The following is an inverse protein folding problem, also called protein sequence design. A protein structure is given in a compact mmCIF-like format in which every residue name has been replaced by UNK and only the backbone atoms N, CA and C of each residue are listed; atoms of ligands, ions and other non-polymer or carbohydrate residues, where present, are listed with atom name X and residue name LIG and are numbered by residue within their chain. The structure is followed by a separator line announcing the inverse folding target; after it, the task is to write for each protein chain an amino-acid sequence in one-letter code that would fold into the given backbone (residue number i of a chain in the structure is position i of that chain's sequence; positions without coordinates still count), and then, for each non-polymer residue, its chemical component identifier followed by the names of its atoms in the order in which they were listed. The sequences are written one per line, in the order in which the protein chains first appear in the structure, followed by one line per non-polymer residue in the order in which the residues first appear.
data_IF_041591279022
#
_entry.id   IF_041591279022
#
_cell.length_a   1.000
_cell.length_b   1.000
_cell.length_c   1.000
_cell.angle_alpha   90.00
_cell.angle_beta   90.00
_cell.angle_gamma   90.00
#
_symmetry.space_group_name_H-M   'P 1'
#
loop_
_entity.id
_entity.type
_entity.pdbx_description
1 polymer ?
#
# COMPACT_ATOMS: atom_id res chain seq x y z
N UNK A 1 28.61 19.08 6.33
CA UNK A 1 28.74 19.29 5.05
C UNK A 1 27.71 19.58 4.13
N UNK A 2 27.49 20.27 3.11
CA UNK A 2 26.12 20.66 2.30
C UNK A 2 25.52 19.26 1.62
N UNK A 3 24.73 18.62 1.74
CA UNK A 3 23.79 17.27 0.80
C UNK A 3 23.63 18.33 -0.63
N UNK A 4 24.24 16.98 -1.22
CA UNK A 4 24.20 17.15 -3.01
C UNK A 4 22.31 17.66 -2.95
N UNK A 5 21.93 18.50 -4.08
CA UNK A 5 20.34 18.67 -4.54
C UNK A 5 19.56 17.39 -4.78
N UNK A 6 20.63 16.32 -5.31
CA UNK A 6 19.51 15.11 -5.46
C UNK A 6 19.21 14.28 -4.43
N UNK A 7 20.20 14.29 -3.15
CA UNK A 7 20.34 13.70 -2.04
C UNK A 7 19.01 14.49 -1.38
N UNK A 8 19.00 15.72 -1.75
CA UNK A 8 18.04 16.04 -0.68
C UNK A 8 16.20 16.06 -1.60
N UNK A 9 16.37 15.76 -2.65
CA UNK A 9 15.43 15.46 -3.50
C UNK A 9 15.11 14.06 -3.11
N UNK A 10 15.66 13.02 -2.78
CA UNK A 10 16.03 11.32 -2.25
C UNK A 10 15.16 11.41 -1.36
N UNK A 11 16.14 12.21 0.12
CA UNK A 11 15.53 12.64 1.58
C UNK A 11 13.86 13.12 1.67
N UNK A 12 13.75 13.54 0.67
CA UNK A 12 12.03 14.40 0.65
C UNK A 12 11.26 13.35 0.65
N UNK A 13 11.65 13.07 -1.15
CA UNK A 13 10.61 11.41 -1.48
C UNK A 13 11.00 10.12 -0.37
N UNK A 14 11.92 9.87 0.36
CA UNK A 14 12.15 8.90 1.52
C UNK A 14 11.14 8.98 2.36
N UNK A 15 11.05 10.64 3.13
CA UNK A 15 10.25 11.00 4.08
C UNK A 15 8.90 10.81 3.97
N UNK A 16 8.42 10.98 2.51
CA UNK A 16 7.04 10.79 2.06
C UNK A 16 6.49 9.05 1.94
N UNK A 17 7.29 8.12 1.58
CA UNK A 17 7.22 6.60 1.28
C UNK A 17 6.81 5.96 2.67
N UNK A 18 7.13 6.48 3.68
CA UNK A 18 6.87 5.83 4.78
C UNK A 18 7.84 4.59 4.87
N UNK A 19 6.98 2.90 5.51
CA UNK A 19 7.80 2.24 5.55
C UNK A 19 8.70 1.75 3.96
N UNK A 20 8.12 1.80 2.90
CA UNK A 20 8.37 1.29 1.22
C UNK A 20 9.74 1.47 1.34
N UNK A 21 10.45 0.81 0.71
CA UNK A 21 11.76 0.94 0.10
C UNK A 21 11.61 1.67 -1.21
N UNK A 22 12.09 2.86 -1.11
CA UNK A 22 12.57 4.16 -2.38
C UNK A 22 12.75 3.63 -3.76
N UNK A 23 12.53 3.29 -4.92
CA UNK A 23 13.06 3.02 -5.68
C UNK A 23 13.19 4.42 -6.70
N UNK A 24 15.18 4.86 -6.45
CA UNK A 24 14.45 6.18 -7.44
C UNK A 24 15.20 6.15 -7.88
N UNK A 25 14.82 6.83 -9.42
CA UNK A 25 14.99 7.07 -10.72
C UNK A 25 15.87 7.91 -11.08
N UNK A 26 17.19 7.31 -11.43
CA UNK A 26 18.32 7.94 -11.85
C UNK A 26 19.02 7.67 -13.38
N UNK A 27 18.38 8.48 -14.11
CA UNK A 27 18.81 8.26 -15.90
C UNK A 27 17.94 6.69 -15.81
N UNK A 28 18.75 5.68 -16.59
CA UNK A 28 18.37 4.68 -17.04
C UNK A 28 18.21 3.34 -15.79
N UNK A 29 18.17 4.08 -14.43
CA UNK A 29 18.41 2.77 -13.35
C UNK A 29 17.16 3.50 -12.11
N UNK A 30 17.21 2.58 -11.73
CA UNK A 30 16.33 2.49 -10.16
C UNK A 30 17.37 2.14 -9.32
N UNK A 31 18.19 3.11 -8.54
CA UNK A 31 18.85 3.21 -7.23
C UNK A 31 18.03 3.55 -6.07
N UNK A 32 18.79 3.05 -4.82
CA UNK A 32 18.29 2.90 -3.70
C UNK A 32 19.45 3.20 -2.74
N UNK A 33 19.67 4.31 -1.75
CA UNK A 33 20.05 4.73 -0.79
C UNK A 33 20.51 4.09 0.57
N UNK A 34 21.30 3.78 1.60
CA UNK A 34 21.64 3.74 2.75
C UNK A 34 21.03 2.59 3.43
N UNK A 35 19.56 1.85 4.24
CA UNK A 35 19.22 0.98 4.51
C UNK A 35 18.66 -0.06 3.54
N UNK A 36 18.17 1.15 2.56
CA UNK A 36 17.15 0.26 1.35
C UNK A 36 18.17 -0.52 0.26
N UNK A 37 19.13 0.15 0.27
CA UNK A 37 20.37 0.06 -0.60
C UNK A 37 20.60 -1.77 0.00
N UNK A 38 20.90 -1.81 1.55
CA UNK A 38 21.20 -2.62 1.81
C UNK A 38 20.32 -4.02 1.85
N UNK A 39 18.87 -3.34 2.15
CA UNK A 39 17.68 -4.76 1.94
C UNK A 39 17.65 -5.07 0.72
N UNK A 40 17.33 -4.17 -0.19
CA UNK A 40 18.07 -4.28 -1.84
C UNK A 40 18.29 -5.39 -2.17
N UNK A 41 19.88 -5.13 -1.67
CA UNK A 41 21.58 -5.80 -2.20
C UNK A 41 20.68 -7.40 -1.97
N UNK A 42 20.82 -7.69 -0.60
CA UNK A 42 20.23 -8.96 -0.47
C UNK A 42 19.06 -9.62 -0.93
N UNK A 43 17.74 -8.54 -1.13
CA UNK A 43 16.59 -9.49 -1.24
C UNK A 43 16.65 -9.91 -3.15
N UNK A 44 17.77 -9.00 -3.66
CA UNK A 44 17.49 -9.07 -4.74
C UNK A 44 18.86 -9.61 -5.49
N UNK A 45 19.83 -9.66 -4.87
CA UNK A 45 20.66 -10.13 -5.06
C UNK A 45 21.66 -8.85 -5.86
N UNK A 46 21.28 -8.15 -5.55
CA UNK A 46 22.09 -7.11 -6.73
C UNK A 46 23.45 -6.52 -5.65
N UNK A 47 24.80 -6.13 -6.63
CA UNK A 47 25.93 -5.93 -5.73
C UNK A 47 25.77 -4.20 -5.17
N UNK A 48 26.11 -5.15 -3.60
CA UNK A 48 25.95 -3.81 -2.54
C UNK A 48 27.01 -2.62 -3.40
N UNK A 49 27.20 -1.20 -3.32
CA UNK A 49 28.49 -0.31 -3.67
C UNK A 49 28.02 0.90 -2.91
N UNK A 50 29.01 1.89 -2.89
CA UNK A 50 28.97 3.27 -2.43
C UNK A 50 29.12 4.10 -3.18
N UNK A 51 28.43 5.22 -3.19
CA UNK A 51 27.99 6.53 -3.54
C UNK A 51 29.30 6.90 -2.76
N UNK A 52 29.87 7.84 -3.70
CA UNK A 52 31.32 8.57 -3.16
C UNK A 52 32.52 7.27 -2.23
N UNK A 53 33.33 7.89 -2.74
CA UNK A 53 34.82 7.20 -1.92
C UNK A 53 35.38 7.33 -0.96
N UNK A 54 34.57 9.12 -0.80
CA UNK A 54 35.03 9.68 0.35
C UNK A 54 34.98 8.82 1.40
N UNK A 55 35.46 10.18 2.84
CA UNK A 55 35.26 10.11 3.67
C UNK A 55 33.96 9.41 4.16
N UNK A 56 32.85 9.94 3.92
CA UNK A 56 31.53 9.17 3.92
C UNK A 56 31.04 8.86 2.96
N UNK A 57 30.97 7.20 2.83
CA UNK A 57 30.21 6.32 1.27
C UNK A 57 28.88 6.44 2.07
N UNK A 58 27.88 6.52 1.10
CA UNK A 58 26.66 6.25 1.30
C UNK A 58 26.26 5.10 0.19
N UNK A 59 25.60 3.86 1.28
CA UNK A 59 25.60 2.24 0.49
C UNK A 59 24.32 2.78 -0.47
N UNK A 60 24.81 1.61 -1.82
CA UNK A 60 24.38 2.04 -2.63
C UNK A 60 23.90 1.06 -3.71
N UNK A 61 21.96 0.36 -3.90
CA UNK A 61 22.33 -0.70 -4.53
C UNK A 61 21.44 -0.28 -5.84
N UNK A 62 21.12 -1.01 -6.73
CA UNK A 62 20.37 -0.79 -7.98
C UNK A 62 20.36 -1.17 -9.15
N UNK A 63 19.47 -1.41 -10.43
CA UNK A 63 19.24 -2.02 -11.55
C UNK A 63 18.38 -0.90 -12.46
N UNK A 64 18.56 -1.76 -13.68
CA UNK A 64 17.92 -0.95 -14.91
C UNK A 64 16.87 -0.79 -14.71
N UNK A 65 16.12 0.06 -15.46
CA UNK A 65 14.81 0.51 -15.17
C UNK A 65 13.82 -0.49 -15.79
N UNK A 66 14.05 -1.06 -17.14
CA UNK A 66 13.71 -2.06 -17.74
C UNK A 66 13.26 -3.28 -17.06
N UNK A 67 13.86 -3.26 -15.81
CA UNK A 67 13.72 -4.58 -15.15
C UNK A 67 12.67 -4.20 -13.87
N UNK A 68 12.24 -3.15 -13.74
CA UNK A 68 10.75 -2.82 -12.78
C UNK A 68 10.41 -3.41 -11.93
N UNK A 69 9.57 -3.98 -13.25
CA UNK A 69 8.40 -5.23 -13.02
C UNK A 69 8.85 -6.20 -12.23
N UNK A 70 10.04 -6.88 -12.71
CA UNK A 70 10.57 -7.75 -11.83
C UNK A 70 11.21 -7.79 -10.63
N UNK A 71 11.70 -6.28 -10.53
CA UNK A 71 12.79 -6.28 -8.90
C UNK A 71 11.30 -6.05 -8.23
N UNK A 72 10.26 -4.93 -8.85
CA UNK A 72 8.95 -5.35 -7.99
C UNK A 72 8.73 -6.36 -7.20
N UNK A 73 8.29 -7.34 -8.45
CA UNK A 73 7.94 -8.56 -7.85
C UNK A 73 8.47 -9.20 -6.53
N UNK A 74 9.88 -9.38 -6.97
CA UNK A 74 10.35 -9.99 -5.85
C UNK A 74 11.00 -8.96 -4.91
N UNK A 75 11.06 -7.76 -4.49
CA UNK A 75 10.36 -7.62 -3.04
C UNK A 75 8.97 -7.36 -2.55
N UNK A 76 7.93 -7.22 -3.67
CA UNK A 76 6.69 -7.89 -2.90
C UNK A 76 6.83 -9.05 -2.33
N UNK A 77 6.92 -10.36 -3.15
CA UNK A 77 7.30 -11.49 -2.19
C UNK A 77 8.04 -11.60 -1.44
N UNK A 78 8.55 -10.58 -0.93
CA UNK A 78 9.48 -11.07 0.02
C UNK A 78 9.29 -10.36 1.11
N UNK A 79 7.66 -9.28 1.24
CA UNK A 79 7.36 -9.15 2.11
C UNK A 79 7.02 -7.54 2.31
N UNK A 80 7.86 -7.03 1.37
CA UNK A 80 8.33 -5.46 1.31
C UNK A 80 7.34 -4.32 0.49
N UNK A 81 7.52 -3.40 1.04
CA UNK A 81 6.55 -2.77 0.26
C UNK A 81 7.58 -1.64 -0.91
N UNK A 82 7.15 -0.98 -1.77
CA UNK A 82 8.03 -0.62 -3.10
C UNK A 82 7.54 0.37 -3.63
N UNK A 83 8.29 2.30 -3.40
CA UNK A 83 7.74 3.49 -3.51
C UNK A 83 8.48 3.33 -5.30
N UNK A 84 7.96 3.50 -6.18
CA UNK A 84 8.55 3.99 -6.95
C UNK A 84 8.55 5.68 -7.42
N UNK A 85 9.68 6.00 -7.67
CA UNK A 85 9.98 7.85 -7.38
C UNK A 85 10.39 7.91 -9.06
N UNK A 86 9.95 8.27 -9.92
CA UNK A 86 10.04 8.75 -11.49
C UNK A 86 9.97 10.23 -11.71
N UNK A 87 11.19 10.54 -12.85
CA UNK A 87 11.67 11.96 -13.23
C UNK A 87 9.86 12.26 -14.09
N UNK A 88 9.57 13.08 -13.27
CA UNK A 88 8.34 13.81 -14.16
C UNK A 88 8.70 14.52 -15.05
N UNK A 89 9.68 15.14 -15.09
CA UNK A 89 10.07 16.52 -15.96
C UNK A 89 11.15 16.23 -17.19
N UNK A 90 10.40 16.59 -18.65
CA UNK A 90 12.01 15.99 -19.64
C UNK A 90 13.16 16.70 -19.23
N UNK A 91 14.45 15.78 -19.30
CA UNK A 91 15.86 16.19 -18.88
C UNK A 91 16.33 17.07 -20.10
N UNK A 92 15.34 17.30 -20.76
CA UNK A 92 16.04 17.92 -22.02
C UNK A 92 15.45 19.57 -21.94
N UNK A 93 14.69 20.01 -21.10
CA UNK A 93 13.44 20.83 -21.12
C UNK A 93 14.06 21.78 -19.51
N UNK A 94 14.64 20.32 -18.49
CA UNK A 94 14.79 21.17 -16.89
C UNK A 94 15.67 21.98 -16.73
N UNK A 95 16.02 23.22 -16.54
CA UNK A 95 16.65 24.27 -15.84
C UNK A 95 17.38 23.43 -14.51
N UNK A 96 18.14 22.93 -14.33
CA UNK A 96 18.69 22.23 -12.98
C UNK A 96 18.09 20.59 -12.64
N UNK A 97 18.69 20.53 -11.73
CA UNK A 97 17.85 18.99 -11.71
C UNK A 97 16.50 18.87 -11.41
N UNK A 98 15.75 17.88 -13.05
CA UNK A 98 14.81 17.45 -13.08
C UNK A 98 13.96 16.80 -11.81
N UNK A 99 12.50 17.52 -11.40
CA UNK A 99 11.81 17.11 -10.53
C UNK A 99 11.27 15.60 -10.57
N UNK A 100 11.13 15.23 -9.28
CA UNK A 100 11.19 13.96 -9.34
C UNK A 100 9.60 13.61 -8.27
N UNK A 101 8.43 12.43 -7.90
CA UNK A 101 7.55 12.28 -7.55
C UNK A 101 7.10 10.99 -7.18
N UNK A 102 6.97 10.42 -6.13
CA UNK A 102 6.43 9.29 -6.08
C UNK A 102 5.39 8.95 -6.66
N UNK A 103 5.58 8.35 -7.94
CA UNK A 103 3.92 7.72 -9.09
C UNK A 103 3.43 6.76 -8.11
N UNK A 104 4.09 5.92 -7.72
CA UNK A 104 2.80 4.52 -6.93
C UNK A 104 3.75 3.83 -5.74
N UNK A 105 3.00 3.50 -5.17
CA UNK A 105 3.33 2.77 -4.02
C UNK A 105 2.93 1.65 -4.20
N UNK A 106 3.81 0.35 -4.13
CA UNK A 106 3.40 -1.20 -4.89
C UNK A 106 3.48 -1.85 -3.25
N UNK A 107 2.58 -2.47 -3.14
CA UNK A 107 2.35 -3.25 -2.15
C UNK A 107 1.75 -4.58 -2.03
N UNK A 108 1.71 -5.69 -1.23
CA UNK A 108 1.07 -6.95 -1.64
C UNK A 108 -0.35 -6.96 -1.79
N UNK A 109 -1.01 -6.18 -0.69
CA UNK A 109 -2.35 -6.10 -1.35
C UNK A 109 -3.14 -5.12 -2.69
N UNK A 110 -1.90 -4.18 -3.03
CA UNK A 110 -2.10 -3.62 -4.62
C UNK A 110 -1.37 -4.05 -6.06
N UNK A 111 -1.35 -5.14 -5.69
CA UNK A 111 -0.54 -5.82 -7.08
C UNK A 111 -1.46 -6.10 -8.05
N UNK A 112 -1.56 -5.41 -9.25
CA UNK A 112 -2.55 -5.48 -11.15
C UNK A 112 -1.57 -5.55 -11.66
N UNK A 113 -0.21 -6.24 -11.85
CA UNK A 113 0.18 -6.55 -13.18
C UNK A 113 0.27 -8.13 -12.85
N UNK A 114 -0.46 -8.42 -13.91
CA UNK A 114 -0.61 -9.92 -14.76
C UNK A 114 0.51 -10.82 -14.10
N UNK A 115 1.74 -10.58 -14.49
CA UNK A 115 3.29 -10.85 -14.50
C UNK A 115 3.56 -11.32 -12.59
N UNK A 116 2.87 -10.73 -11.74
CA UNK A 116 3.11 -10.59 -9.90
C UNK A 116 1.85 -11.65 -9.92
N UNK A 117 0.53 -11.35 -9.90
CA UNK A 117 -0.74 -12.02 -10.01
C UNK A 117 -0.44 -13.51 -10.45
N UNK A 118 -1.15 -14.43 -9.27
CA UNK A 118 -1.38 -16.05 -9.32
C UNK A 118 -2.64 -15.87 -10.24
N UNK A 119 -3.29 -16.48 -11.07
CA UNK A 119 -4.48 -15.86 -11.94
C UNK A 119 -5.41 -17.05 -11.55
N UNK A 120 -5.29 -18.23 -10.42
CA UNK A 120 -5.65 -19.16 -9.87
C UNK A 120 -6.46 -18.41 -8.46
N UNK A 121 -5.58 -17.46 -7.62
CA UNK A 121 -6.13 -16.69 -6.77
C UNK A 121 -5.87 -15.67 -6.52
N UNK A 122 -7.34 -14.90 -5.94
CA UNK A 122 -7.46 -13.84 -5.54
C UNK A 122 -6.18 -12.38 -4.65
N UNK A 123 -5.84 -11.40 -5.27
CA UNK A 123 -4.76 -10.82 -4.35
C UNK A 123 -5.75 -9.61 -3.50
N UNK A 124 -6.30 -10.34 -2.36
CA UNK A 124 -7.18 -9.39 -1.80
C UNK A 124 -6.42 -8.97 -0.59
N UNK A 125 -6.60 -7.73 -0.94
CA UNK A 125 -6.34 -6.36 0.30
C UNK A 125 -7.91 -5.83 1.41
N UNK A 126 -7.36 -6.39 2.55
CA UNK A 126 -8.38 -6.37 3.45
C UNK A 126 -8.67 -4.98 4.99
N UNK A 127 -9.26 -5.01 5.36
CA UNK A 127 -9.32 -3.66 6.41
C UNK A 127 -10.31 -4.40 7.68
N UNK A 128 -9.82 -4.25 8.96
CA UNK A 128 -10.75 -4.61 10.10
C UNK A 128 -10.38 -3.32 11.03
N UNK A 129 -11.79 -3.21 11.59
CA UNK A 129 -12.40 -2.89 12.71
C UNK A 129 -13.20 -3.45 13.79
N UNK A 130 -11.97 -3.06 14.84
CA UNK A 130 -12.83 -3.77 15.97
C UNK A 130 -13.99 -2.96 16.61
N UNK A 131 -15.22 -3.40 17.21
CA UNK A 131 -15.88 -2.57 18.40
C UNK A 131 -15.23 -2.11 19.52
N UNK A 132 -14.68 -3.44 19.97
CA UNK A 132 -14.17 -3.77 21.48
C UNK A 132 -12.94 -4.39 20.86
N UNK A 133 -11.40 -4.34 21.63
CA UNK A 133 -10.25 -4.89 21.53
C UNK A 133 -10.46 -6.48 22.06
N UNK A 134 -11.73 -6.78 22.68
CA UNK A 134 -11.92 -8.26 23.17
C UNK A 134 -13.10 -8.87 22.02
N UNK A 135 -12.76 -10.16 22.90
CA UNK A 135 -13.91 -10.98 21.59
C UNK A 135 -15.40 -10.69 21.79
N UNK A 136 -15.81 -9.86 22.47
CA UNK A 136 -17.34 -9.75 23.25
C UNK A 136 -18.19 -8.64 22.37
N UNK A 137 -17.69 -8.11 21.35
CA UNK A 137 -18.20 -7.20 20.51
C UNK A 137 -17.97 -8.11 19.15
N UNK A 138 -18.49 -7.05 17.57
CA UNK A 138 -18.32 -7.24 16.58
C UNK A 138 -17.07 -6.74 15.75
N UNK A 139 -16.60 -6.89 14.66
CA UNK A 139 -15.77 -6.69 14.25
C UNK A 139 -16.51 -6.23 12.62
N UNK A 140 -15.85 -5.02 12.07
CA UNK A 140 -16.08 -4.36 10.66
C UNK A 140 -15.15 -5.49 9.46
N UNK A 141 -15.58 -5.87 8.57
CA UNK A 141 -14.26 -6.26 8.14
C UNK A 141 -14.73 -5.74 6.23
N UNK A 142 -13.50 -5.34 5.47
CA UNK A 142 -13.68 -5.02 4.24
C UNK A 142 -12.85 -5.64 3.22
N UNK A 143 -12.72 -6.33 2.41
CA UNK A 143 -11.58 -6.66 1.40
C UNK A 143 -12.00 -6.20 -0.54
N UNK A 144 -11.09 -6.11 -0.89
CA UNK A 144 -10.83 -5.95 -2.13
C UNK A 144 -10.04 -6.08 -3.03
N UNK A 145 -10.06 -6.58 -4.25
CA UNK A 145 -9.20 -7.13 -5.33
C UNK A 145 -9.17 -6.39 -5.87
N UNK A 146 -8.19 -5.35 -6.44
CA UNK A 146 -7.38 -4.11 -7.40
C UNK A 146 -7.82 -4.58 -8.47
N UNK A 147 -7.32 -6.01 -9.17
CA UNK A 147 -7.22 -6.23 -10.32
C UNK A 147 -8.69 -6.48 -10.78
N UNK A 148 -9.66 -6.74 -9.98
CA UNK A 148 -10.98 -7.21 -10.54
C UNK A 148 -11.96 -6.49 -10.13
N UNK A 149 -11.90 -5.43 -9.34
CA UNK A 149 -12.55 -4.28 -9.11
C UNK A 149 -13.48 -4.58 -7.64
N UNK A 150 -13.59 -5.82 -7.51
CA UNK A 150 -14.43 -6.86 -6.23
C UNK A 150 -13.89 -6.22 -5.33
N UNK A 151 -15.18 -5.52 -4.55
CA UNK A 151 -14.99 -4.81 -3.00
C UNK A 151 -15.92 -5.65 -2.48
N UNK A 152 -16.04 -6.09 -1.46
CA UNK A 152 -16.62 -6.76 -0.23
C UNK A 152 -16.55 -5.99 0.77
N UNK A 153 -18.33 -5.93 1.69
CA UNK A 153 -18.05 -5.97 2.95
C UNK A 153 -18.56 -6.41 4.04
N UNK A 154 -18.14 -6.89 5.17
CA UNK A 154 -19.00 -7.53 6.21
C UNK A 154 -19.23 -7.57 7.64
N UNK A 155 -19.92 -7.64 8.61
CA UNK A 155 -20.01 -6.89 10.05
C UNK A 155 -20.35 -8.78 10.38
N UNK A 156 -19.39 -9.33 11.17
CA UNK A 156 -19.33 -10.32 11.57
C UNK A 156 -18.56 -10.00 13.29
N UNK A 157 -19.20 -11.18 14.46
CA UNK A 157 -18.97 -11.64 15.91
C UNK A 157 -17.40 -11.48 15.97
N UNK A 158 -17.06 -10.78 16.52
CA UNK A 158 -15.93 -10.56 16.66
C UNK A 158 -14.67 -12.41 17.13
N UNK A 159 -15.72 -13.07 17.30
CA UNK A 159 -15.20 -14.19 17.39
C UNK A 159 -14.88 -15.21 15.97
N UNK A 160 -15.93 -14.64 15.48
CA UNK A 160 -16.04 -15.77 13.59
C UNK A 160 -14.72 -14.50 12.75
N UNK A 161 -13.83 -14.03 13.30
CA UNK A 161 -12.96 -12.53 12.24
C UNK A 161 -11.93 -13.79 11.88
N UNK A 162 -11.85 -14.59 12.71
CA UNK A 162 -9.98 -15.62 12.04
C UNK A 162 -10.71 -16.13 11.52
N UNK A 163 -11.80 -17.03 11.29
CA UNK A 163 -12.86 -17.73 10.62
C UNK A 163 -12.86 -16.73 9.07
N UNK A 164 -12.84 -16.02 9.12
CA UNK A 164 -13.90 -15.27 8.17
C UNK A 164 -12.42 -14.96 7.24
N UNK A 165 -10.84 -14.46 8.12
CA UNK A 165 -9.75 -13.90 7.46
C UNK A 165 -9.34 -15.09 6.73
N UNK A 166 -9.38 -16.19 7.55
CA UNK A 166 -8.56 -17.28 6.55
C UNK A 166 -9.51 -17.97 5.34
N UNK A 167 -10.62 -17.53 5.54
CA UNK A 167 -11.82 -17.97 4.17
C UNK A 167 -11.14 -17.01 3.27
N UNK A 168 -11.00 -15.82 3.48
CA UNK A 168 -10.24 -15.27 2.49
C UNK A 168 -8.94 -14.74 2.09
N UNK A 169 -8.36 -15.15 2.86
CA UNK A 169 -6.79 -15.33 2.75
C UNK A 169 -6.47 -13.98 2.06
N UNK A 170 -6.23 -13.08 3.01
CA UNK A 170 -5.81 -11.39 2.41
C UNK A 170 -3.80 -11.51 2.14
N UNK A 171 -3.74 -10.77 1.20
CA UNK A 171 -2.05 -10.46 1.12
C UNK A 171 -1.34 -9.49 2.64
N UNK A 172 -2.68 -8.60 2.20
CA UNK A 172 -2.49 -7.45 3.20
C UNK A 172 -4.05 -7.04 3.85
N UNK A 173 -3.30 -6.64 4.97
CA UNK A 173 -4.61 -6.09 6.04
C UNK A 173 -4.24 -4.93 7.02
N UNK A 174 -5.36 -4.12 6.86
CA UNK A 174 -5.37 -3.03 6.92
C UNK A 174 -5.94 -2.78 8.14
N UNK A 175 -4.93 -1.99 9.34
CA UNK A 175 -5.50 -1.62 10.82
C UNK A 175 -5.47 -0.72 11.15
N UNK A 176 -6.37 -0.07 12.14
CA UNK A 176 -5.87 1.45 12.61
C UNK A 176 -4.03 1.26 13.70
N UNK A 177 -3.79 2.19 13.87
CA UNK A 177 -2.52 2.02 14.39
C UNK A 177 -2.61 1.67 16.27
N UNK A 178 -4.08 2.60 16.85
CA UNK A 178 -4.00 2.45 17.97
C UNK A 178 -4.77 0.40 18.19
N UNK A 179 -5.27 -0.04 17.10
CA UNK A 179 -5.98 -1.00 17.34
C UNK A 179 -4.86 -2.53 17.80
N UNK A 180 -5.28 -2.59 18.81
CA UNK A 180 -4.40 -3.87 19.63
C UNK A 180 -5.06 -4.67 18.67
N UNK A 181 -3.98 -5.88 17.80
CA UNK A 181 -3.57 -7.16 17.25
C UNK A 181 -3.34 -8.38 17.92
N UNK A 182 -3.73 -9.13 18.62
CA UNK A 182 -3.50 -10.40 19.15
C UNK A 182 -4.04 -11.33 19.06
N UNK A 183 -4.36 -11.60 17.61
CA UNK A 183 -5.03 -12.76 17.08
C UNK A 183 -4.06 -13.39 16.32
N UNK A 184 -4.23 -14.51 16.40
CA UNK A 184 -3.57 -15.65 15.39
C UNK A 184 -3.82 -16.20 14.01
N UNK A 185 -3.34 -15.76 12.81
CA UNK A 185 -4.07 -16.45 11.95
C UNK A 185 -3.46 -17.71 11.86
N UNK A 186 -3.85 -18.24 10.94
CA UNK A 186 -3.18 -19.87 10.21
C UNK A 186 -2.16 -19.09 8.84
N UNK A 187 -1.90 -18.05 8.97
CA UNK A 187 -1.22 -17.64 7.39
C UNK A 187 -0.64 -16.22 7.39
N UNK A 188 0.33 -15.85 6.99
CA UNK A 188 0.20 -14.45 7.51
C UNK A 188 0.52 -13.04 6.44
N UNK A 189 -0.63 -12.49 6.69
CA UNK A 189 -0.65 -11.33 5.90
C UNK A 189 0.39 -10.26 6.66
N UNK A 190 0.80 -9.21 5.51
CA UNK A 190 1.46 -7.92 5.55
C UNK A 190 0.38 -7.18 6.61
N UNK A 191 1.23 -6.86 7.56
CA UNK A 191 -0.02 -5.82 8.38
C UNK A 191 0.41 -4.14 8.01
N UNK A 192 -0.60 -3.58 7.82
CA UNK A 192 -0.35 -1.89 7.15
C UNK A 192 -1.07 -1.53 8.33
N UNK A 193 -0.95 -1.00 9.47
CA UNK A 193 -1.25 -0.06 10.26
C UNK A 193 -1.04 1.26 9.76
N UNK A 194 -2.19 2.12 9.49
CA UNK A 194 -3.08 3.38 9.94
C UNK A 194 -3.64 4.06 10.28
N UNK A 195 -3.39 5.38 10.37
CA UNK A 195 -3.73 6.56 11.18
C UNK A 195 -5.23 6.45 11.43
N UNK A 196 -5.64 6.73 12.55
CA UNK A 196 -7.35 6.18 13.24
C UNK A 196 -8.26 7.24 12.17
N UNK A 197 -8.22 8.10 11.90
CA UNK A 197 -9.02 9.52 10.97
C UNK A 197 -8.89 8.52 9.44
N UNK A 198 -8.43 7.42 9.08
CA UNK A 198 -9.12 6.74 7.82
C UNK A 198 -9.54 5.93 7.96
N UNK A 199 -10.00 5.64 9.32
CA UNK A 199 -11.50 4.57 9.59
C UNK A 199 -12.38 5.24 10.38
N UNK A 200 -12.09 6.73 10.07
CA UNK A 200 -13.54 7.43 10.77
C UNK A 200 -14.68 7.55 10.08
N UNK A 201 -15.87 7.16 10.94
CA UNK A 201 -17.25 7.15 10.41
C UNK A 201 -17.76 7.76 9.45
N UNK A 202 -17.55 8.96 9.93
CA UNK A 202 -18.13 9.93 8.77
C UNK A 202 -17.07 9.98 7.18
N UNK A 203 -16.17 10.24 7.84
CA UNK A 203 -15.29 10.31 6.35
C UNK A 203 -15.12 8.86 5.63
N UNK A 204 -15.38 7.74 6.18
CA UNK A 204 -15.57 6.53 5.14
C UNK A 204 -16.96 6.61 4.65
N UNK A 205 -17.99 7.44 5.41
CA UNK A 205 -19.06 7.01 4.52
C UNK A 205 -19.01 8.23 3.13
N UNK A 206 -18.28 9.56 3.57
CA UNK A 206 -18.30 10.00 2.74
C UNK A 206 -17.23 9.56 1.28
N UNK A 207 -16.23 9.18 1.76
CA UNK A 207 -15.18 8.86 0.61
C UNK A 207 -16.46 7.51 -0.27
N UNK A 208 -17.17 6.33 0.67
CA UNK A 208 -17.99 5.90 -0.12
C UNK A 208 -19.28 6.17 -1.18
N UNK A 209 -19.97 7.25 -0.54
CA UNK A 209 -20.53 8.38 -1.24
C UNK A 209 -20.11 8.87 -2.31
N UNK A 210 -19.13 9.53 -2.07
CA UNK A 210 -18.20 10.24 -3.56
C UNK A 210 -18.10 9.21 -4.11
N UNK A 211 -17.05 8.24 -3.88
CA UNK A 211 -16.34 7.44 -4.87
C UNK A 211 -17.81 6.47 -5.91
N UNK A 212 -18.83 6.20 -5.38
CA UNK A 212 -19.91 5.51 -5.80
C UNK A 212 -20.68 6.41 -6.42
N UNK A 213 -20.50 8.11 -6.32
CA UNK A 213 -21.42 8.74 -6.85
C UNK A 213 -23.23 8.80 -6.46
N UNK A 214 -23.23 8.39 -5.03
CA UNK A 214 -24.31 8.58 -4.39
C UNK A 214 -24.99 8.70 -3.53
N UNK A 215 -26.37 9.40 -2.83
CA UNK A 215 -26.24 10.09 -1.76
C UNK A 215 -26.99 9.51 -0.77
N UNK A 216 -26.89 7.75 -0.76
CA UNK A 216 -27.47 7.20 0.37
C UNK A 216 -25.94 5.90 -0.05
N UNK A 217 -25.79 5.02 1.02
CA UNK A 217 -25.69 3.67 0.77
C UNK A 217 -26.56 2.43 0.54
N UNK A 218 -27.56 3.00 0.78
CA UNK A 218 -28.67 1.91 1.32
C UNK A 218 -28.91 1.03 -0.54
N UNK A 219 -28.64 1.82 -1.51
CA UNK A 219 -28.66 0.76 -2.78
C UNK A 219 -27.60 -0.50 -3.29
N UNK A 220 -26.73 -0.12 -2.18
CA UNK A 220 -25.45 -1.40 -2.32
C UNK A 220 -26.24 -2.43 -0.83
N UNK A 221 -27.36 -2.21 -0.45
CA UNK A 221 -28.01 -3.24 0.78
C UNK A 221 -26.80 -2.90 1.82
N UNK A 222 -25.99 -1.61 2.16
CA UNK A 222 -25.42 -1.20 3.46
C UNK A 222 -26.10 0.01 4.38
N UNK A 223 -26.52 -0.34 5.53
CA UNK A 223 -27.28 0.25 6.55
C UNK A 223 -26.47 1.36 7.44
N UNK A 224 -26.34 2.32 7.47
CA UNK A 224 -25.40 3.04 8.12
C UNK A 224 -24.98 3.16 9.71
N UNK A 225 -26.25 2.89 10.03
CA UNK A 225 -25.89 2.71 11.48
C UNK A 225 -25.60 0.87 12.08
N UNK A 226 -26.12 0.42 11.54
CA UNK A 226 -26.00 -1.28 11.52
C UNK A 226 -24.58 -1.60 11.44
N UNK A 227 -24.41 -1.04 9.95
CA UNK A 227 -23.11 -1.69 9.24
C UNK A 227 -22.19 -0.68 9.09
N UNK A 228 -21.79 0.06 10.17
CA UNK A 228 -20.87 1.47 10.82
C UNK A 228 -19.81 1.05 10.62
N UNK A 229 -19.32 0.00 11.11
CA UNK A 229 -18.00 -1.19 11.36
C UNK A 229 -17.49 -1.18 9.83
N UNK A 230 -18.40 -2.20 9.28
CA UNK A 230 -17.89 -2.03 7.98
C UNK A 230 -17.79 -1.28 6.38
N UNK A 231 -18.71 -0.15 7.12
CA UNK A 231 -18.66 0.86 6.16
C UNK A 231 -16.96 1.75 6.72
N UNK A 232 -16.62 1.71 7.84
CA UNK A 232 -15.48 2.39 8.27
C UNK A 232 -14.44 1.64 7.84
N UNK A 233 -14.59 0.05 8.07
CA UNK A 233 -13.37 -0.64 7.01
C UNK A 233 -13.05 -0.70 5.56
N UNK A 234 -14.30 -0.20 4.54
CA UNK A 234 -14.46 -0.05 3.60
C UNK A 234 -13.74 1.16 2.74
N UNK A 235 -14.31 2.23 3.91
CA UNK A 235 -13.47 3.65 3.89
C UNK A 235 -11.99 3.64 3.88
N UNK A 236 -11.61 3.01 4.98
CA UNK A 236 -10.24 2.93 4.83
C UNK A 236 -9.64 2.35 3.27
N UNK A 237 -9.97 1.07 3.28
CA UNK A 237 -9.71 0.28 1.54
C UNK A 237 -9.65 1.34 0.63
N UNK A 238 -10.37 2.50 0.23
CA UNK A 238 -10.79 3.54 -0.80
C UNK A 238 -9.42 4.44 -0.30
N UNK A 239 -9.07 5.09 0.92
CA UNK A 239 -8.20 5.87 1.27
C UNK A 239 -7.20 5.24 0.96
N UNK A 240 -6.86 3.94 1.29
CA UNK A 240 -5.22 3.11 1.02
C UNK A 240 -5.27 3.09 -0.43
N UNK A 241 -5.90 2.84 -1.32
CA UNK A 241 -5.99 2.47 -2.44
C UNK A 241 -6.08 3.73 -3.61
N UNK A 242 -6.61 5.08 -2.78
CA UNK A 242 -5.96 6.19 -3.61
C UNK A 242 -4.86 7.00 -3.65
N UNK A 243 -4.03 6.78 -2.11
CA UNK A 243 -3.11 7.04 -1.83
C UNK A 243 -1.75 6.10 -2.52
N UNK A 244 -2.18 4.93 -2.68
CA UNK A 244 -0.92 3.60 -3.60
C UNK A 244 -1.03 3.95 -4.80
N UNK A 245 -2.01 4.21 -5.77
CA UNK A 245 -2.35 4.28 -6.85
C UNK A 245 -2.17 5.18 -7.75
N UNK A 246 -2.48 6.16 -7.19
CA UNK A 246 -2.47 7.99 -7.02
C UNK A 246 -2.99 7.78 -8.88
N UNK A 247 -4.44 7.03 -9.60
CA UNK A 247 -5.05 6.87 -10.19
C UNK A 247 -6.43 6.70 -9.31
N UNK A 248 -7.48 7.09 -10.84
CA UNK A 248 -8.77 6.67 -10.57
C UNK A 248 -9.16 5.06 -10.40
N UNK A 249 -10.76 4.96 -9.35
CA UNK A 249 -10.44 3.60 -9.00
C UNK A 249 -11.98 3.15 -9.52
N UNK A 250 -12.23 3.84 -10.38
CA UNK A 250 -13.40 3.54 -11.23
C UNK A 250 -14.08 2.48 -11.56
N UNK A 251 -13.41 1.50 -11.43
CA UNK A 251 -13.87 -0.38 -11.65
C UNK A 251 -14.22 -0.73 -10.77
N UNK A 252 -13.86 -0.28 -9.40
CA UNK A 252 -14.68 -0.75 -7.67
C UNK A 252 -16.16 0.29 -8.34
N UNK A 253 -16.99 -0.39 -8.97
CA UNK A 253 -18.49 0.09 -9.43
C UNK A 253 -19.31 -0.48 -8.29
N UNK A 254 -18.91 -1.15 -7.43
CA UNK A 254 -20.11 -1.75 -6.70
C UNK A 254 -19.14 -2.26 -5.19
N UNK A 255 -19.83 -2.32 -4.38
CA UNK A 255 -19.56 -2.71 -3.05
C UNK A 255 -20.71 -4.00 -2.66
N UNK A 256 -20.79 -5.26 -2.09
CA UNK A 256 -21.62 -6.07 -2.01
C UNK A 256 -21.15 -6.46 -0.32
#
# INVERSE_FOLDING_TARGET
MAKTPMMRQYEEAKAKCGDALLLFRMGDFYELFHRDAEIAARVLGLTLTSRDKGENPIPMAGFPHHQLESYLAKLIAAGFKAAVCEQVEDPKQAKGLVRREITRVVTPGTLTDDALLDPATPNYLASVVLEKEDTSGSAGLAWADLSTGRFFTAVVPATKLEDELTRILPTELLLPEEQRWNRVLPFEPTITRRPPWAFGSDAARQRLLTHFATATLEGFGLDEERDHLAIRAAGAILEYLAETQKSTLAHFDRIT
#
